data_IF_436154470132
#
_entry.id   IF_436154470132
#
_cell.length_a   1.000
_cell.length_b   1.000
_cell.length_c   1.000
_cell.angle_alpha   90.00
_cell.angle_beta   90.00
_cell.angle_gamma   90.00
#
_symmetry.space_group_name_H-M   'P 1'
#
loop_
_entity.id
_entity.type
_entity.pdbx_description
1 polymer ?
#
# COMPACT_ATOMS: atom_id res chain seq x y z
N UNK A 1 -7.21 8.39 -10.65
CA UNK A 1 -6.37 7.10 -10.31
C UNK A 1 -7.29 6.68 -9.41
N UNK A 2 -7.71 5.40 -10.30
CA UNK A 2 -8.36 4.47 -9.78
C UNK A 2 -7.87 3.23 -9.36
N UNK A 3 -7.78 2.85 -7.98
CA UNK A 3 -7.08 1.77 -7.69
C UNK A 3 -8.09 0.50 -7.03
N UNK A 4 -7.39 -0.28 -6.95
CA UNK A 4 -8.88 -1.70 -6.63
C UNK A 4 -7.55 -2.62 -5.97
N UNK A 5 -8.46 -3.43 -4.87
CA UNK A 5 -6.98 -4.74 -4.46
C UNK A 5 -6.85 -5.83 -5.36
N UNK A 6 -5.58 -5.84 -5.37
CA UNK A 6 -4.81 -6.71 -6.20
C UNK A 6 -3.73 -5.22 -7.27
N UNK A 7 -4.09 -4.19 -7.15
CA UNK A 7 -2.52 -3.02 -7.66
C UNK A 7 -1.80 -3.30 -7.41
N UNK A 8 -0.94 -3.52 -8.61
CA UNK A 8 0.66 -3.01 -8.03
C UNK A 8 1.12 -1.67 -8.40
N UNK A 9 1.76 -1.45 -7.23
CA UNK A 9 2.38 0.27 -7.10
C UNK A 9 3.59 0.39 -6.81
N UNK A 10 4.32 1.73 -7.10
CA UNK A 10 5.41 2.06 -7.15
C UNK A 10 5.74 3.27 -6.34
N UNK A 11 5.53 3.29 -4.65
CA UNK A 11 5.54 4.41 -3.89
C UNK A 11 6.60 4.58 -2.75
N UNK A 12 6.47 5.56 -2.62
CA UNK A 12 7.83 6.38 -1.76
C UNK A 12 6.94 6.91 -0.37
N UNK A 13 8.01 6.36 0.86
CA UNK A 13 7.74 7.03 2.37
C UNK A 13 6.77 6.49 3.16
N UNK A 14 6.52 4.91 2.44
CA UNK A 14 5.78 3.86 2.91
C UNK A 14 6.57 2.97 4.31
N UNK A 15 8.02 2.98 3.84
CA UNK A 15 8.64 2.05 4.56
C UNK A 15 9.49 2.79 5.82
N UNK A 16 10.02 4.09 4.96
CA UNK A 16 10.93 4.85 5.41
C UNK A 16 10.81 6.26 5.05
N UNK A 17 10.86 7.35 6.02
CA UNK A 17 10.67 8.81 5.70
C UNK A 17 11.68 8.88 4.57
N UNK A 18 12.30 8.35 4.05
CA UNK A 18 12.95 9.11 2.50
C UNK A 18 11.96 8.78 1.69
N UNK A 19 12.24 9.91 0.88
CA UNK A 19 11.69 9.47 -0.42
C UNK A 19 12.33 9.32 -1.78
N UNK A 20 13.95 8.47 -1.23
CA UNK A 20 14.29 8.30 -2.27
C UNK A 20 14.58 6.90 -2.38
N UNK A 21 14.04 5.86 -1.60
CA UNK A 21 13.97 4.44 -1.56
C UNK A 21 12.50 4.33 -2.27
N UNK A 22 12.28 3.61 -3.44
CA UNK A 22 10.95 3.18 -3.87
C UNK A 22 10.66 1.77 -3.74
N UNK A 23 9.25 1.76 -3.18
CA UNK A 23 8.82 0.18 -3.43
C UNK A 23 7.79 0.01 -3.74
N UNK A 24 7.73 -1.43 -4.72
CA UNK A 24 6.78 -2.35 -5.36
C UNK A 24 6.17 -2.48 -4.14
N UNK A 25 4.98 -2.45 -3.99
CA UNK A 25 3.53 -2.90 -3.25
C UNK A 25 2.36 -3.37 -3.95
N UNK A 26 1.52 -4.02 -3.76
CA UNK A 26 0.22 -4.74 -3.91
C UNK A 26 -0.74 -4.44 -3.02
N UNK A 27 -1.85 -3.96 -3.01
CA UNK A 27 -2.89 -4.04 -2.40
C UNK A 27 -3.47 -5.11 -2.14
N UNK A 28 -3.98 -5.84 -0.62
CA UNK A 28 -4.79 -6.97 -0.51
C UNK A 28 -5.74 -6.66 0.22
N UNK A 29 -6.75 -7.55 0.40
CA UNK A 29 -7.95 -7.04 0.84
C UNK A 29 -7.86 -7.76 1.68
N UNK A 30 -7.41 -8.49 3.02
CA UNK A 30 -7.51 -9.09 4.05
C UNK A 30 -8.58 -8.93 5.44
N UNK A 31 -9.33 -9.84 5.17
CA UNK A 31 -10.67 -9.53 6.08
C UNK A 31 -11.18 -10.54 6.88
N UNK A 32 -10.07 -11.49 7.02
CA UNK A 32 -10.19 -12.94 7.56
C UNK A 32 -9.57 -12.64 9.23
N UNK A 33 -8.38 -11.25 9.12
CA UNK A 33 -8.19 -11.45 11.00
C UNK A 33 -9.05 -10.37 11.88
N UNK A 34 -9.98 -10.32 11.42
CA UNK A 34 -11.25 -9.48 12.13
C UNK A 34 -10.99 -7.90 12.55
N UNK A 35 -9.48 -7.82 11.89
CA UNK A 35 -9.34 -6.19 12.39
C UNK A 35 -10.48 -5.64 11.24
N UNK A 36 -10.65 -4.08 11.46
CA UNK A 36 -11.06 -3.01 10.41
C UNK A 36 -10.12 -2.54 9.33
N UNK A 37 -8.91 -3.14 9.72
CA UNK A 37 -8.23 -2.30 8.70
C UNK A 37 -7.61 -3.52 7.75
N UNK A 38 -8.74 -3.53 6.78
CA UNK A 38 -8.97 -4.61 5.69
C UNK A 38 -7.56 -4.31 4.30
N UNK A 39 -7.36 -2.87 3.87
CA UNK A 39 -6.41 -2.68 2.97
C UNK A 39 -4.90 -2.85 3.65
N UNK A 40 -4.45 -4.00 3.42
CA UNK A 40 -2.79 -4.11 3.75
C UNK A 40 -2.33 -3.86 2.72
N UNK A 41 -1.27 -3.60 2.82
CA UNK A 41 0.34 -3.30 1.39
C UNK A 41 1.03 -4.40 2.01
N UNK A 42 1.33 -4.73 0.93
CA UNK A 42 2.37 -6.07 0.82
C UNK A 42 3.60 -5.38 0.38
N UNK A 43 4.58 -5.99 0.39
CA UNK A 43 5.71 -5.29 0.14
C UNK A 43 6.27 -6.50 -0.51
N UNK A 44 6.39 -6.64 -2.31
CA UNK A 44 6.82 -7.45 -2.90
C UNK A 44 7.95 -7.87 -2.90
N UNK A 45 8.70 -6.87 -2.26
CA UNK A 45 9.89 -7.49 -1.92
C UNK A 45 10.45 -8.44 -1.24
N UNK A 46 10.04 -8.47 -0.24
CA UNK A 46 10.06 -8.95 0.98
C UNK A 46 8.55 -10.14 1.40
N UNK A 47 7.70 -10.02 0.85
CA UNK A 47 6.37 -10.41 0.76
C UNK A 47 5.97 -10.57 2.05
N UNK A 48 5.78 -8.94 2.96
CA UNK A 48 5.68 -9.25 4.16
C UNK A 48 4.79 -7.82 4.13
N UNK A 49 3.54 -7.75 4.96
CA UNK A 49 2.71 -6.70 5.33
C UNK A 49 3.42 -5.74 5.66
N UNK A 50 3.33 -4.58 5.19
CA UNK A 50 4.16 -3.23 5.60
C UNK A 50 3.14 -2.32 6.07
N UNK A 51 2.23 -2.03 5.84
CA UNK A 51 1.39 -1.17 6.54
C UNK A 51 -0.29 -1.63 6.12
N UNK A 52 -1.23 -1.26 6.92
CA UNK A 52 -2.45 -1.65 6.82
C UNK A 52 -3.41 0.15 6.64
N UNK A 53 -4.45 -0.46 6.07
CA UNK A 53 -5.18 1.23 6.13
C UNK A 53 -7.43 0.31 6.04
N UNK A 54 -7.75 1.73 6.59
CA UNK A 54 -9.01 0.97 6.96
C UNK A 54 -9.87 0.83 5.26
N UNK A 55 -9.42 1.32 4.34
CA UNK A 55 -10.15 1.24 3.01
C UNK A 55 -8.64 1.73 2.17
N UNK A 56 -9.13 1.99 0.53
CA UNK A 56 -8.29 1.68 -0.33
C UNK A 56 -7.88 4.12 -0.41
N UNK A 57 -9.38 4.16 -0.11
CA UNK A 57 -9.03 5.91 0.51
C UNK A 57 -8.35 6.10 1.06
N UNK A 58 -7.68 5.56 2.14
CA UNK A 58 -7.40 5.97 3.03
C UNK A 58 -6.13 5.89 2.81
N UNK A 59 -5.45 4.96 2.20
CA UNK A 59 -4.19 5.14 1.57
C UNK A 59 -4.38 5.84 0.47
N UNK A 60 -4.90 6.15 -0.40
CA UNK A 60 -4.61 7.14 -1.00
C UNK A 60 -4.27 8.54 -0.34
N UNK A 61 -5.16 8.59 0.49
CA UNK A 61 -5.04 10.41 0.92
C UNK A 61 -3.99 10.31 2.10
N UNK A 62 -3.81 9.18 2.17
CA UNK A 62 -2.10 9.14 3.16
C UNK A 62 -1.34 10.37 2.53
N UNK A 63 -0.84 11.49 3.27
CA UNK A 63 0.33 12.79 3.14
C UNK A 63 1.55 11.83 3.08
N UNK A 64 2.01 11.06 3.97
CA UNK A 64 3.29 10.45 3.85
C UNK A 64 3.73 9.63 2.90
N UNK A 65 2.53 9.07 2.07
CA UNK A 65 3.12 8.41 1.05
C UNK A 65 2.56 8.59 -0.08
N UNK A 66 3.38 8.69 -1.19
CA UNK A 66 3.21 9.30 -2.52
C UNK A 66 3.27 7.85 -3.47
N UNK A 67 2.17 8.01 -3.93
CA UNK A 67 2.29 6.75 -4.84
C UNK A 67 2.70 7.95 -6.41
N UNK A 68 4.54 7.04 -6.84
CA UNK A 68 4.79 7.35 -8.37
C UNK A 68 3.60 6.28 -9.70
N UNK A 69 3.81 5.40 -9.33
CA UNK A 69 3.12 4.85 -10.68
C UNK A 69 1.98 3.55 -10.10
N UNK A 70 1.16 3.09 -10.90
CA UNK A 70 0.11 2.50 -10.96
C UNK A 70 0.95 1.46 -12.05
N UNK A 71 1.24 0.03 -11.53
CA UNK A 71 1.70 -1.27 -12.55
C UNK A 71 0.61 -1.36 -13.01
N UNK A 72 -0.04 -2.27 -12.24
CA UNK A 72 -1.54 -3.11 -12.41
C UNK A 72 -2.48 -3.05 -11.66
#
# INVERSE_FOLDING_TARGET
MKLRYGSILKVVGLISDSYEEVDTVMLVNNITDGSKYNCKVLDLSTYEIVADFESIEDFITNKQIKILEVIA
#
